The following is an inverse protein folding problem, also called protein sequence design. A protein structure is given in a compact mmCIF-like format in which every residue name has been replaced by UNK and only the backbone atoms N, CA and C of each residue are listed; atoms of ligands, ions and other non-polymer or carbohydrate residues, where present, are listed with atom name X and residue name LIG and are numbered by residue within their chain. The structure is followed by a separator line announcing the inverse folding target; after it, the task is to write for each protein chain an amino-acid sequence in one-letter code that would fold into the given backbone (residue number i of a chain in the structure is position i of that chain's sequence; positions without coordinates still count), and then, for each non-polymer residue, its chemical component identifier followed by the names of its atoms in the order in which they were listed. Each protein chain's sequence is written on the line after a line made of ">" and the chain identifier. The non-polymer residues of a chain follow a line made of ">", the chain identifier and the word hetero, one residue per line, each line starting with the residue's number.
data_IF_953388355845
#
_entry.id   IF_953388355845
#
_cell.length_a   1.000
_cell.length_b   1.000
_cell.length_c   1.000
_cell.angle_alpha   90.00
_cell.angle_beta   90.00
_cell.angle_gamma   90.00
#
_symmetry.space_group_name_H-M   'P 1'
#
loop_
_entity.id
_entity.type
_entity.pdbx_description
1 polymer ?
#
# COMPACT_ATOMS: atom_id res chain seq x y z
N UNK A 1 5.75 -4.59 -19.52
CA UNK A 1 5.78 -3.33 -18.07
C UNK A 1 7.15 -3.55 -17.58
N UNK A 2 7.96 -2.65 -17.51
CA UNK A 2 9.06 -2.12 -16.39
C UNK A 2 8.70 -2.06 -15.12
N UNK A 3 8.98 -2.93 -14.26
CA UNK A 3 8.94 -2.80 -12.74
C UNK A 3 10.21 -1.78 -12.46
N UNK A 4 10.50 -0.78 -12.17
CA UNK A 4 11.04 0.20 -11.66
C UNK A 4 11.79 -0.19 -10.35
N UNK A 5 12.85 -0.17 -10.05
CA UNK A 5 13.78 -0.20 -8.93
C UNK A 5 14.56 0.78 -8.29
N UNK A 6 14.53 0.93 -6.94
CA UNK A 6 15.17 2.07 -6.33
C UNK A 6 16.69 1.68 -5.71
N UNK A 7 17.42 2.43 -5.50
CA UNK A 7 18.83 2.38 -4.89
C UNK A 7 19.04 3.18 -4.23
N UNK A 8 19.29 2.84 -2.87
CA UNK A 8 19.65 3.79 -2.38
C UNK A 8 21.43 3.66 -1.82
N UNK A 9 22.36 4.78 -2.20
CA UNK A 9 23.37 4.96 -1.83
C UNK A 9 24.43 5.34 -0.49
N UNK A 10 24.85 4.87 -0.13
CA UNK A 10 25.41 5.51 1.26
C UNK A 10 27.00 5.96 1.03
N UNK A 11 26.72 7.37 1.23
CA UNK A 11 28.09 8.07 1.02
C UNK A 11 29.10 7.59 1.53
N UNK A 12 28.87 7.07 2.63
CA UNK A 12 29.86 7.14 4.19
C UNK A 12 30.77 5.42 3.81
N UNK A 13 30.26 4.52 2.95
CA UNK A 13 30.41 3.34 3.10
C UNK A 13 30.93 3.08 1.78
N UNK A 14 30.37 4.14 0.60
CA UNK A 14 30.83 3.92 -0.44
C UNK A 14 29.60 3.05 -1.29
N UNK A 15 28.82 2.53 -0.62
CA UNK A 15 27.85 1.34 -1.16
C UNK A 15 26.53 1.36 -1.61
N UNK A 16 25.99 0.51 -2.60
CA UNK A 16 24.65 1.01 -3.24
C UNK A 16 23.96 -0.27 -2.78
N UNK A 17 22.51 0.04 -2.28
CA UNK A 17 21.62 -0.93 -2.05
C UNK A 17 20.50 -0.88 -2.69
N UNK A 18 19.70 -2.24 -2.80
CA UNK A 18 18.33 -2.13 -3.10
C UNK A 18 17.27 -1.40 -2.91
N UNK A 19 16.71 -0.47 -2.12
CA UNK A 19 15.65 -0.46 -1.19
C UNK A 19 14.52 -1.71 -1.55
N UNK A 20 13.73 -2.10 -0.63
CA UNK A 20 13.39 -3.50 -0.79
C UNK A 20 11.84 -2.82 -0.88
N UNK A 21 10.93 -3.66 -1.46
CA UNK A 21 9.54 -2.88 -1.51
C UNK A 21 8.64 -4.35 -2.45
N UNK A 22 7.78 -4.24 -1.02
CA UNK A 22 6.57 -5.75 -1.05
C UNK A 22 6.17 -5.40 -2.49
N UNK A 23 5.37 -4.32 -2.96
CA UNK A 23 4.65 -3.94 -4.30
C UNK A 23 5.50 -3.65 -5.32
N UNK A 24 5.29 -4.16 -6.30
CA UNK A 24 5.91 -3.39 -7.63
C UNK A 24 5.68 -2.17 -7.79
N UNK A 25 6.55 -1.30 -7.65
CA UNK A 25 6.18 -0.08 -8.48
C UNK A 25 6.19 0.08 -10.00
N UNK A 26 4.60 0.26 -9.92
CA UNK A 26 4.48 0.13 -11.52
C UNK A 26 4.29 1.80 -12.36
N UNK A 27 4.65 1.92 -13.61
CA UNK A 27 4.99 3.19 -14.09
C UNK A 27 6.17 4.04 -14.02
N UNK A 28 6.71 4.70 -14.76
CA UNK A 28 7.82 5.40 -14.37
C UNK A 28 7.46 6.56 -13.25
N UNK A 29 9.11 6.14 -12.54
CA UNK A 29 9.35 7.28 -11.69
C UNK A 29 9.09 8.45 -12.60
N UNK A 30 8.60 9.55 -12.09
CA UNK A 30 8.04 10.80 -11.94
C UNK A 30 8.95 11.63 -11.21
N UNK A 31 9.10 11.51 -9.77
CA UNK A 31 9.63 12.33 -8.93
C UNK A 31 9.96 11.45 -7.38
N UNK A 32 10.96 11.99 -6.45
CA UNK A 32 11.02 10.96 -5.47
C UNK A 32 11.46 12.53 -4.27
N UNK A 33 10.56 11.80 -3.09
CA UNK A 33 10.43 13.20 -2.02
C UNK A 33 10.68 12.75 -0.74
N UNK A 34 11.02 12.98 0.09
CA UNK A 34 11.55 12.71 1.11
C UNK A 34 10.22 13.37 2.38
N UNK A 35 9.50 12.65 3.31
CA UNK A 35 8.80 13.15 4.32
C UNK A 35 9.57 14.11 5.61
N UNK A 36 9.16 14.20 6.82
CA UNK A 36 9.71 14.45 7.76
C UNK A 36 10.31 13.15 8.55
N UNK A 37 9.32 12.00 8.63
CA UNK A 37 9.80 11.03 9.27
C UNK A 37 10.66 10.65 8.81
N UNK A 38 11.26 10.62 7.06
CA UNK A 38 12.17 9.75 6.67
C UNK A 38 11.89 8.91 5.41
N UNK A 39 10.60 8.84 5.54
CA UNK A 39 9.82 7.49 4.38
C UNK A 39 9.71 8.09 2.72
N UNK A 40 10.19 7.67 1.79
CA UNK A 40 10.40 8.11 0.57
C UNK A 40 9.02 7.92 -0.11
N UNK A 41 8.38 8.60 -0.84
CA UNK A 41 7.43 8.77 -1.31
C UNK A 41 7.94 9.07 -2.88
N UNK A 42 7.28 8.47 -3.61
CA UNK A 42 7.60 8.13 -5.37
C UNK A 42 6.53 8.10 -6.13
N UNK A 43 6.15 9.27 -6.74
CA UNK A 43 5.49 9.64 -7.72
C UNK A 43 5.74 8.90 -9.14
N UNK A 44 4.57 8.68 -10.00
CA UNK A 44 4.81 8.03 -10.91
C UNK A 44 3.96 8.13 -12.01
N UNK A 45 3.44 7.56 -12.57
CA UNK A 45 2.72 7.76 -14.23
C UNK A 45 1.56 7.15 -14.12
N UNK A 46 1.26 6.30 -12.75
CA UNK A 46 0.07 5.11 -12.64
C UNK A 46 0.20 5.46 -11.23
N UNK A 47 0.64 6.51 -10.12
CA UNK A 47 0.07 6.24 -8.96
C UNK A 47 1.23 7.17 -8.15
N UNK A 48 0.48 6.99 -6.80
CA UNK A 48 1.88 7.81 -5.93
C UNK A 48 2.34 6.18 -4.67
N UNK A 49 3.35 6.36 -4.34
CA UNK A 49 3.85 5.27 -3.12
C UNK A 49 4.74 5.67 -2.00
N UNK A 50 4.48 5.17 -0.92
CA UNK A 50 5.11 5.38 0.28
C UNK A 50 6.04 4.51 0.45
N UNK A 51 6.90 4.54 0.65
CA UNK A 51 8.23 3.37 1.04
C UNK A 51 8.53 4.02 2.42
N UNK A 52 8.62 2.64 3.74
CA UNK A 52 9.39 2.86 4.83
C UNK A 52 10.79 2.16 4.59
N UNK A 53 11.68 3.20 4.32
CA UNK A 53 13.23 2.48 3.97
C UNK A 53 13.64 1.54 5.05
N UNK A 54 13.34 1.74 6.67
CA UNK A 54 13.69 0.59 7.46
C UNK A 54 13.09 -0.65 7.59
N UNK A 55 11.61 -0.49 7.58
CA UNK A 55 11.27 -1.89 7.39
C UNK A 55 10.52 -2.11 6.64
N UNK A 56 10.82 -1.67 4.97
CA UNK A 56 10.24 -2.50 3.82
C UNK A 56 8.90 -2.32 3.34
N UNK A 57 8.07 -1.52 4.15
CA UNK A 57 6.80 -1.35 3.96
C UNK A 57 6.63 -0.32 2.79
N UNK A 58 5.80 -0.87 1.77
CA UNK A 58 5.16 -0.26 0.77
C UNK A 58 3.69 -0.07 0.65
N UNK A 59 3.51 1.21 0.64
CA UNK A 59 1.86 1.08 0.61
C UNK A 59 1.75 2.08 -1.36
N UNK A 60 0.91 1.93 -2.07
CA UNK A 60 0.40 2.57 -2.52
C UNK A 60 -1.21 2.89 -2.86
N UNK A 61 -0.88 4.22 -3.37
CA UNK A 61 -2.06 5.62 -3.41
C UNK A 61 -2.69 5.53 -4.71
N UNK A 62 -3.83 5.58 -4.95
CA UNK A 62 -4.63 6.08 -6.24
C UNK A 62 -6.15 6.60 -6.07
N UNK A 63 -6.79 6.46 -7.41
CA UNK A 63 -8.44 6.57 -7.35
C UNK A 63 -9.21 6.38 -5.83
N UNK A 64 -9.13 5.24 -5.21
CA UNK A 64 -9.68 4.48 -4.32
C UNK A 64 -9.09 5.24 -2.99
N UNK A 65 -8.48 5.75 -3.28
CA UNK A 65 -7.25 6.86 -1.87
C UNK A 65 -7.54 7.77 -2.27
N UNK A 66 -8.86 8.55 -3.33
CA UNK A 66 -9.32 10.20 -3.30
C UNK A 66 -7.88 10.25 -4.06
N UNK A 67 -7.03 10.25 -5.05
CA UNK A 67 -6.23 10.80 -6.11
C UNK A 67 -7.07 10.57 -7.37
N UNK A 68 -7.45 11.89 -7.62
CA UNK A 68 -8.28 12.03 -9.01
C UNK A 68 -7.16 11.74 -10.51
N UNK A 69 -6.12 11.95 -10.31
CA UNK A 69 -5.28 11.94 -11.31
C UNK A 69 -4.08 11.59 -11.16
N UNK A 70 -3.93 10.27 -11.07
CA UNK A 70 -2.53 9.20 -11.17
C UNK A 70 -1.48 9.52 -12.17
N UNK A 71 -1.57 10.52 -12.71
CA UNK A 71 -0.65 10.65 -13.70
C UNK A 71 0.55 11.57 -13.27
N UNK A 72 1.31 11.81 -12.52
CA UNK A 72 2.21 12.33 -11.95
C UNK A 72 3.42 12.73 -12.81
N UNK A 73 3.73 13.83 -12.82
CA UNK A 73 4.81 14.74 -13.89
C UNK A 73 5.77 15.13 -13.24
N UNK A 74 7.34 14.78 -14.24
CA UNK A 74 8.63 14.48 -14.19
C UNK A 74 9.04 15.53 -13.48
N UNK A 75 9.83 15.55 -11.91
CA UNK A 75 10.22 16.40 -11.22
C UNK A 75 9.80 17.59 -10.46
N UNK A 76 7.91 17.01 -9.94
CA UNK A 76 7.10 18.06 -9.54
C UNK A 76 6.67 18.19 -8.18
N UNK A 77 7.33 17.58 -7.16
CA UNK A 77 7.58 16.92 -5.69
C UNK A 77 7.90 18.25 -4.91
N UNK A 78 7.17 18.21 -3.79
CA UNK A 78 7.65 19.18 -2.96
C UNK A 78 7.46 19.31 -1.44
N UNK A 79 8.25 18.82 -0.14
CA UNK A 79 7.83 19.39 0.74
C UNK A 79 7.69 20.43 1.39
N UNK A 80 6.53 21.09 1.89
CA UNK A 80 6.14 22.40 2.31
C UNK A 80 7.00 22.67 3.46
N UNK A 81 6.57 23.88 4.40
CA UNK A 81 7.03 24.40 4.93
C UNK A 81 6.41 23.88 6.45
N UNK A 82 5.24 23.74 6.35
CA UNK A 82 4.16 23.19 7.43
C UNK A 82 3.98 21.50 7.69
N UNK A 83 5.56 21.07 6.52
CA UNK A 83 4.93 19.55 6.34
C UNK A 83 4.78 18.91 5.88
N UNK A 84 3.36 19.40 4.94
CA UNK A 84 2.58 18.97 3.48
C UNK A 84 3.33 17.95 2.73
N UNK A 85 2.87 17.56 1.79
CA UNK A 85 3.78 17.22 0.25
C UNK A 85 3.19 17.82 -0.85
N UNK A 86 3.53 18.02 -2.05
CA UNK A 86 3.03 18.59 -2.74
C UNK A 86 3.45 17.60 -4.41
N UNK A 87 2.63 17.21 -5.02
CA UNK A 87 3.22 16.37 -6.28
C UNK A 87 1.73 16.81 -7.14
N UNK A 88 2.78 17.36 -8.61
CA UNK A 88 2.24 17.67 -9.73
C UNK A 88 1.82 16.61 -10.48
N UNK A 89 0.57 16.65 -10.90
CA UNK A 89 -0.05 15.71 -11.64
C UNK A 89 -0.45 16.49 -13.19
N UNK A 90 -0.71 15.74 -14.20
CA UNK A 90 -0.59 16.15 -15.56
C UNK A 90 -1.85 17.72 -15.64
N UNK A 91 -2.93 17.77 -14.80
CA UNK A 91 -3.92 18.35 -15.13
C UNK A 91 -4.22 19.21 -13.78
N UNK A 92 -3.69 18.62 -12.61
CA UNK A 92 -3.89 18.78 -10.88
C UNK A 92 -2.92 18.91 -10.64
N UNK A 93 -2.98 19.08 -9.24
CA UNK A 93 -1.92 18.60 -7.95
C UNK A 93 -2.76 18.32 -7.10
N UNK A 94 -1.65 17.33 -6.24
CA UNK A 94 -2.39 16.42 -4.71
C UNK A 94 -1.15 17.68 -3.48
N UNK A 95 -1.84 17.52 -2.83
CA UNK A 95 -1.59 18.54 -1.43
C UNK A 95 -1.87 17.33 -0.40
N UNK A 96 -1.28 16.64 0.62
CA UNK A 96 -0.99 15.89 1.49
C UNK A 96 -0.59 16.05 3.11
N UNK A 97 -0.84 15.63 4.15
CA UNK A 97 -0.65 15.60 5.52
C UNK A 97 0.07 14.02 5.29
N UNK A 98 1.56 14.27 5.22
CA UNK A 98 2.10 12.28 5.19
C UNK A 98 2.31 11.74 6.85
N UNK A 99 1.37 12.84 7.77
CA UNK A 99 2.11 12.53 9.51
C UNK A 99 0.52 11.97 9.55
N UNK A 100 -0.12 11.97 8.51
CA UNK A 100 -1.41 10.92 9.20
C UNK A 100 -1.03 9.52 9.06
N UNK A 101 -0.60 9.06 8.07
CA UNK A 101 -0.06 7.57 7.54
C UNK A 101 0.30 6.94 8.54
N UNK A 102 1.26 7.44 9.94
CA UNK A 102 2.18 7.11 10.68
C UNK A 102 0.86 6.59 11.96
N UNK A 103 0.29 6.89 11.58
CA UNK A 103 -1.18 6.74 12.89
C UNK A 103 -1.97 5.55 12.14
N UNK A 104 -2.40 5.29 10.80
CA UNK A 104 -3.56 3.82 10.14
C UNK A 104 -2.41 2.65 10.91
N UNK A 105 -1.03 2.59 9.94
CA UNK A 105 -0.03 1.33 10.64
C UNK A 105 -0.69 0.90 12.34
N UNK A 106 -1.09 1.87 12.94
CA UNK A 106 -1.29 1.54 13.94
C UNK A 106 -2.93 0.68 14.83
N UNK A 107 -3.73 0.58 13.07
CA UNK A 107 -4.97 0.09 13.53
C UNK A 107 -5.46 -0.57 11.99
N UNK A 108 -4.27 -1.92 12.86
CA UNK A 108 -4.64 -2.48 11.90
C UNK A 108 -6.45 -3.31 12.25
N UNK A 109 -7.23 -3.42 11.67
CA UNK A 109 -8.80 -3.87 12.16
C UNK A 109 -8.49 -5.65 11.51
N UNK A 110 -9.83 -6.01 12.84
CA UNK A 110 -9.45 -7.52 13.01
C UNK A 110 -9.86 -7.92 12.10
N UNK A 111 -9.67 -8.66 10.98
CA UNK A 111 -10.13 -9.09 9.80
C UNK A 111 -11.61 -10.72 10.30
N UNK A 112 -12.66 -10.28 10.32
CA UNK A 112 -13.51 -11.67 10.59
C UNK A 112 -14.55 -12.28 9.60
N UNK A 113 -14.59 -13.37 9.86
CA UNK A 113 -15.02 -14.03 8.72
C UNK A 113 -16.68 -13.88 8.86
N UNK A 114 -17.46 -13.24 7.40
CA UNK A 114 -18.81 -12.99 7.79
C UNK A 114 -19.22 -14.02 7.53
N UNK A 115 -18.75 -14.58 6.15
CA UNK A 115 -19.17 -15.61 5.90
C UNK A 115 -19.35 -17.14 5.15
N UNK A 116 -19.47 -17.99 5.67
CA UNK A 116 -19.15 -19.57 4.98
C UNK A 116 -20.00 -19.97 4.48
N UNK A 117 -19.31 -20.46 2.99
CA UNK A 117 -20.28 -21.66 2.61
C UNK A 117 -19.69 -23.21 2.00
N UNK A 118 -20.44 -23.90 2.39
CA UNK A 118 -20.24 -25.40 1.91
C UNK A 118 -20.78 -25.42 0.76
N UNK A 119 -20.31 -25.93 -0.38
CA UNK A 119 -20.83 -26.34 -1.70
C UNK A 119 -22.16 -25.64 -1.96
N UNK A 120 -21.67 -24.23 -1.72
CA UNK A 120 -22.48 -22.87 -2.12
C UNK A 120 -23.82 -22.79 -1.27
N UNK A 121 -23.79 -23.45 -0.07
CA UNK A 121 -25.11 -23.72 1.08
C UNK A 121 -24.38 -22.86 2.49
N UNK A 122 -25.07 -21.89 2.42
CA UNK A 122 -24.49 -20.67 3.77
C UNK A 122 -24.61 -21.80 4.93
N UNK A 123 -23.52 -21.94 5.94
CA UNK A 123 -22.91 -21.92 7.20
C UNK A 123 -22.91 -20.72 8.46
N UNK A 124 -23.52 -21.01 9.13
CA UNK A 124 -23.20 -19.53 10.24
C UNK A 124 -22.48 -19.61 10.60
N UNK A 125 -21.47 -18.50 10.78
CA UNK A 125 -20.20 -18.51 11.30
C UNK A 125 -20.06 -18.76 12.79
N UNK A 126 -21.43 -18.23 13.71
CA UNK A 126 -21.72 -18.63 15.04
C UNK A 126 -21.96 -20.40 15.37
N UNK A 127 -21.92 -20.93 14.56
CA UNK A 127 -22.13 -22.46 15.07
C UNK A 127 -20.77 -22.72 14.67
N UNK A 128 -20.38 -22.20 13.84
CA UNK A 128 -18.54 -22.74 13.59
C UNK A 128 -17.91 -22.30 14.90
N UNK A 129 -17.96 -21.16 15.05
CA UNK A 129 -17.24 -20.29 16.43
C UNK A 129 -17.99 -21.20 17.39
N UNK A 130 -18.92 -21.36 17.88
CA UNK A 130 -19.04 -22.55 19.15
C UNK A 130 -19.17 -23.39 19.10
N UNK A 131 -18.52 -24.59 17.77
CA UNK A 131 -17.77 -25.97 17.83
C UNK A 131 -16.23 -26.27 17.50
N UNK A 132 -15.97 -24.78 17.91
CA UNK A 132 -13.87 -24.42 17.48
C UNK A 132 -13.32 -25.10 16.48
N UNK A 133 -14.07 -25.51 15.58
CA UNK A 133 -13.58 -26.02 14.21
C UNK A 133 -14.95 -26.36 13.45
N UNK A 134 -14.73 -26.10 11.89
CA UNK A 134 -15.72 -26.47 10.97
C UNK A 134 -15.08 -27.71 10.40
N UNK A 135 -15.79 -29.07 10.57
CA UNK A 135 -15.28 -30.09 9.80
C UNK A 135 -16.22 -30.82 8.53
N UNK A 136 -14.88 -30.62 7.56
CA UNK A 136 -15.67 -31.28 6.41
C UNK A 136 -16.09 -32.66 5.90
N UNK A 137 -17.25 -33.32 5.53
CA UNK A 137 -17.42 -34.44 5.35
C UNK A 137 -16.65 -34.56 4.09
N UNK A 138 -16.43 -36.22 3.64
CA UNK A 138 -15.44 -36.32 2.27
C UNK A 138 -16.44 -36.41 0.82
N UNK A 139 -17.48 -35.55 1.25
CA UNK A 139 -18.13 -35.43 -0.44
C UNK A 139 -18.69 -34.34 -0.18
N UNK A 140 -17.98 -33.44 0.34
CA UNK A 140 -18.05 -32.05 0.99
C UNK A 140 -16.71 -31.38 0.48
N UNK A 141 -16.57 -31.01 -1.56
CA UNK A 141 -15.62 -30.67 -2.24
C UNK A 141 -15.50 -28.80 -2.01
N UNK A 142 -16.57 -28.25 -1.95
CA UNK A 142 -16.23 -26.91 -1.78
C UNK A 142 -16.55 -26.19 -0.85
N UNK A 143 -15.93 -25.52 -0.67
CA UNK A 143 -15.72 -23.84 0.69
C UNK A 143 -15.11 -22.83 0.04
N UNK A 144 -16.02 -21.97 0.32
CA UNK A 144 -15.58 -20.34 0.18
C UNK A 144 -15.84 -19.36 1.60
N UNK A 145 -14.91 -18.52 1.96
CA UNK A 145 -15.18 -18.00 2.86
C UNK A 145 -14.91 -16.23 2.34
N UNK A 146 -16.24 -15.53 3.46
CA UNK A 146 -16.06 -14.27 2.72
C UNK A 146 -15.27 -13.35 4.43
N UNK A 147 -14.50 -12.49 4.13
CA UNK A 147 -13.84 -11.92 5.30
C UNK A 147 -13.74 -10.11 5.46
#
# INVERSE_FOLDING_TARGET
>A
SGSSTLLAYNRNRGSLTRIPNEQAIAGYIADLALDRSGNVWVSTTSGLYRIDIFHSNTLRFGRRDGIDDENFVLASSRLLSDGRMLFGASETFLVFDPAVFDQLEQTTPEASITTLHVNNRLVLVDSVREAGALRLRSYESSLSIEF
#
